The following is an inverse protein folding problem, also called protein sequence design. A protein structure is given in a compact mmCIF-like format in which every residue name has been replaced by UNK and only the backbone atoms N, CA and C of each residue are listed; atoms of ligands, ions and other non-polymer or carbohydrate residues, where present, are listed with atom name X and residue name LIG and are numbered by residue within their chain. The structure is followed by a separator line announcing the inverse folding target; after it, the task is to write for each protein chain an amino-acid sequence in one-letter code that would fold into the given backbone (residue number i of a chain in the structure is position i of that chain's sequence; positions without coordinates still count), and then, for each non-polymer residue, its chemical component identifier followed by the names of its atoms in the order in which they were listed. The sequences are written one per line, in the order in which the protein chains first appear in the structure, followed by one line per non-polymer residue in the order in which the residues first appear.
data_IF_110123592766
#
_entry.id   IF_110123592766
#
_cell.length_a   1.000
_cell.length_b   1.000
_cell.length_c   1.000
_cell.angle_alpha   90.00
_cell.angle_beta   90.00
_cell.angle_gamma   90.00
#
_symmetry.space_group_name_H-M   'P 1'
#
loop_
_entity.id
_entity.type
_entity.pdbx_description
1 polymer ?
#
# COMPACT_ATOMS: atom_id res chain seq x y z
N UNK A 1 18.11 9.62 8.75
CA UNK A 1 16.79 9.73 7.60
C UNK A 1 16.68 8.56 6.85
N UNK A 2 15.52 8.10 6.52
CA UNK A 2 14.83 6.79 6.02
C UNK A 2 14.87 7.01 4.65
N UNK A 3 15.62 5.98 4.11
CA UNK A 3 15.98 5.59 2.57
C UNK A 3 15.12 5.52 1.63
N UNK A 4 14.70 4.79 2.25
CA UNK A 4 13.16 3.87 1.36
C UNK A 4 11.59 3.84 2.27
N UNK A 5 11.02 4.82 1.50
CA UNK A 5 9.87 5.08 1.75
C UNK A 5 8.55 4.31 0.48
N UNK A 6 7.87 4.13 0.63
CA UNK A 6 6.94 3.28 -0.15
C UNK A 6 5.23 4.04 -0.11
N UNK A 7 4.79 4.04 -0.50
CA UNK A 7 3.35 3.78 -0.36
C UNK A 7 2.63 2.69 -0.79
N UNK A 8 1.86 1.55 -0.53
CA UNK A 8 1.29 0.99 -1.12
C UNK A 8 -0.40 0.57 -0.94
N UNK A 9 -1.20 1.58 -2.18
CA UNK A 9 -2.41 1.97 -2.18
C UNK A 9 -3.59 0.97 -2.88
N UNK A 10 -4.47 0.43 -2.63
CA UNK A 10 -5.11 -0.49 -2.66
C UNK A 10 -6.68 -0.02 -2.80
N UNK A 11 -7.43 0.11 -3.99
CA UNK A 11 -8.30 -0.04 -4.50
C UNK A 11 -9.34 -1.29 -3.78
N UNK A 12 -10.03 -0.77 -3.77
CA UNK A 12 -11.60 -1.18 -3.19
C UNK A 12 -11.94 -3.30 -3.81
N UNK A 13 -11.57 -4.00 -3.47
CA UNK A 13 -11.69 -5.44 -4.27
C UNK A 13 -10.14 -5.54 -4.94
N UNK A 14 -8.80 -4.72 -4.72
CA UNK A 14 -7.60 -4.83 -4.54
C UNK A 14 -7.04 -5.88 -3.50
N UNK A 15 -7.20 -5.89 -2.35
CA UNK A 15 -6.18 -6.63 -1.27
C UNK A 15 -6.58 -7.95 -1.42
N UNK A 16 -5.69 -8.80 -1.16
CA UNK A 16 -6.43 -10.59 -1.23
C UNK A 16 -7.49 -11.01 0.45
N UNK A 17 -7.35 -9.74 0.91
CA UNK A 17 -7.63 -10.01 2.39
C UNK A 17 -8.39 -8.40 3.19
N UNK A 18 -8.90 -8.22 3.70
CA UNK A 18 -9.20 -7.25 4.78
C UNK A 18 -7.78 -6.42 5.01
N UNK A 19 -7.42 -5.26 4.97
CA UNK A 19 -6.10 -4.75 5.42
C UNK A 19 -6.74 -4.29 7.10
N UNK A 20 -5.51 -4.91 8.25
CA UNK A 20 -5.61 -4.81 9.09
C UNK A 20 -4.90 -4.25 9.99
N UNK A 21 -4.51 -3.47 11.02
CA UNK A 21 -3.50 -2.70 11.59
C UNK A 21 -2.93 -3.37 12.68
N UNK A 22 -3.16 -4.60 12.79
CA UNK A 22 -2.73 -5.17 13.74
C UNK A 22 -2.35 -6.36 12.97
N UNK A 23 -1.99 -6.79 11.92
CA UNK A 23 -1.34 -7.54 10.82
C UNK A 23 0.19 -6.84 10.44
N UNK A 24 -0.18 -5.17 10.18
CA UNK A 24 0.73 -4.65 9.68
C UNK A 24 1.33 -3.90 10.76
N UNK A 25 0.84 -3.80 12.37
CA UNK A 25 2.03 -3.64 13.62
C UNK A 25 3.16 -5.02 14.09
N UNK A 26 2.34 -6.01 13.34
CA UNK A 26 3.24 -7.44 13.61
C UNK A 26 4.11 -7.37 13.02
N UNK A 27 4.14 -7.16 11.43
CA UNK A 27 5.16 -7.17 10.15
C UNK A 27 5.97 -5.98 10.46
N UNK A 28 5.16 -4.59 10.80
CA UNK A 28 6.64 -3.89 11.61
C UNK A 28 7.39 -4.02 12.26
N UNK A 29 6.74 -4.61 13.08
CA UNK A 29 7.61 -4.66 14.45
C UNK A 29 8.50 -6.53 14.12
N UNK A 30 8.30 -6.74 13.53
CA UNK A 30 9.00 -8.19 13.15
C UNK A 30 10.25 -8.29 12.45
N UNK A 31 9.95 -6.95 11.24
CA UNK A 31 11.03 -6.55 10.43
C UNK A 31 11.94 -5.25 10.86
N UNK A 32 11.78 -5.32 12.17
CA UNK A 32 12.08 -3.44 12.28
C UNK A 32 11.47 -1.93 11.35
N UNK A 33 10.77 -2.21 11.02
CA UNK A 33 10.26 -0.96 10.13
C UNK A 33 9.04 -0.28 10.60
N UNK A 34 8.57 0.77 9.94
CA UNK A 34 8.18 1.83 10.35
C UNK A 34 6.67 1.47 9.63
N UNK A 35 5.51 1.23 9.84
CA UNK A 35 4.30 1.07 8.72
C UNK A 35 3.38 2.19 9.89
N UNK A 36 2.87 2.61 8.31
CA UNK A 36 1.30 3.73 8.65
C UNK A 36 0.62 3.18 8.15
N UNK A 37 -0.74 3.45 8.28
CA UNK A 37 -1.75 2.65 7.48
C UNK A 37 -3.09 3.60 7.92
N UNK A 38 -3.11 4.07 6.55
CA UNK A 38 -4.65 4.77 6.66
C UNK A 38 -5.52 4.30 5.76
N UNK A 39 -6.81 4.48 5.99
CA UNK A 39 -8.07 4.07 5.51
C UNK A 39 -8.83 5.04 4.43
N UNK A 40 -9.15 5.82 3.32
CA UNK A 40 -9.70 6.61 2.87
C UNK A 40 -11.27 6.25 2.35
N UNK A 41 -11.95 6.49 2.71
CA UNK A 41 -13.65 6.55 2.35
C UNK A 41 -14.21 7.96 1.85
N UNK A 42 -14.16 8.14 0.67
CA UNK A 42 -15.07 9.08 0.24
C UNK A 42 -16.37 8.25 -0.36
N UNK A 43 -16.93 7.22 0.06
CA UNK A 43 -18.27 6.99 -0.88
C UNK A 43 -19.08 7.90 0.05
N UNK A 44 -20.52 7.95 -0.69
CA UNK A 44 -21.66 8.27 -0.15
C UNK A 44 -22.36 7.00 -0.43
N UNK A 45 -23.72 6.99 0.21
CA UNK A 45 -24.79 6.42 0.06
C UNK A 45 -25.90 6.99 -0.54
N UNK A 46 -26.17 6.22 -1.32
CA UNK A 46 -27.38 7.45 -2.45
C UNK A 46 -28.15 6.21 -2.93
N UNK A 47 -29.14 5.84 -2.75
CA UNK A 47 -30.57 5.21 -2.81
C UNK A 47 -29.86 4.17 -3.40
N UNK A 48 -29.98 3.22 -1.82
CA UNK A 48 -29.62 2.15 -1.73
C UNK A 48 -27.98 1.51 -2.40
N UNK A 49 -27.12 2.33 -3.21
CA UNK A 49 -26.09 2.40 -3.67
C UNK A 49 -25.04 2.98 -3.21
N UNK A 50 -23.48 2.42 -3.18
CA UNK A 50 -22.33 3.04 -2.42
C UNK A 50 -21.78 4.19 -3.96
N UNK A 51 -21.68 5.42 -3.84
CA UNK A 51 -21.10 6.00 -5.06
C UNK A 51 -20.31 6.70 -4.70
N UNK A 52 -19.60 6.97 -5.55
CA UNK A 52 -18.10 7.68 -5.08
C UNK A 52 -17.82 8.87 -6.33
N UNK A 53 -17.85 10.19 -6.70
CA UNK A 53 -17.23 11.27 -7.62
C UNK A 53 -15.65 11.36 -7.31
N UNK A 54 -15.04 10.64 -8.57
CA UNK A 54 -13.86 10.44 -8.78
C UNK A 54 -13.00 11.54 -9.74
N UNK A 55 -13.94 12.12 -10.44
CA UNK A 55 -13.38 12.94 -11.61
C UNK A 55 -12.97 14.32 -11.59
N UNK A 56 -11.93 14.94 -11.51
CA UNK A 56 -11.16 15.56 -10.72
C UNK A 56 -10.96 15.66 -9.34
N UNK A 57 -10.85 14.73 -8.64
CA UNK A 57 -9.89 14.67 -7.77
C UNK A 57 -8.97 14.49 -7.26
N UNK A 58 -7.93 14.68 -6.66
CA UNK A 58 -6.48 14.31 -6.51
C UNK A 58 -7.09 13.23 -5.87
N UNK A 59 -5.52 11.91 -6.34
CA UNK A 59 -5.62 10.84 -5.78
C UNK A 59 -5.84 10.71 -4.47
N UNK A 60 -5.41 11.03 -3.58
CA UNK A 60 -5.40 10.96 -1.66
C UNK A 60 -6.84 11.67 -1.58
N UNK A 61 -8.08 11.73 -2.45
CA UNK A 61 -9.05 12.00 -2.24
C UNK A 61 -9.85 11.06 -2.64
N UNK A 62 -9.58 9.79 -3.00
CA UNK A 62 -10.37 8.70 -3.84
C UNK A 62 -10.34 7.94 -2.65
N UNK A 63 -11.05 6.89 -2.31
CA UNK A 63 -11.33 5.78 -1.76
C UNK A 63 -10.14 4.83 -1.92
N UNK A 64 -9.71 4.46 -1.00
CA UNK A 64 -8.27 3.57 -0.83
C UNK A 64 -7.83 3.36 0.50
N UNK A 65 -7.23 2.49 0.73
CA UNK A 65 -6.34 1.81 1.65
C UNK A 65 -4.97 2.03 1.22
N UNK A 66 -3.95 2.74 2.02
CA UNK A 66 -2.75 3.00 1.65
C UNK A 66 -1.83 2.79 3.10
N UNK A 67 -0.76 1.67 3.01
CA UNK A 67 0.41 1.57 3.44
C UNK A 67 1.57 2.03 3.78
N UNK A 68 2.13 2.76 4.02
CA UNK A 68 3.45 3.20 3.93
C UNK A 68 4.16 2.78 4.91
N UNK A 69 5.50 2.46 4.49
CA UNK A 69 6.42 1.58 4.68
C UNK A 69 7.52 2.44 4.69
N UNK A 70 8.30 2.71 5.79
CA UNK A 70 10.10 3.53 5.86
C UNK A 70 10.35 2.62 6.88
N UNK A 71 12.01 2.27 6.02
CA UNK A 71 13.37 1.80 6.66
C UNK A 71 14.41 2.82 6.05
N UNK A 72 15.61 2.61 6.87
CA UNK A 72 16.73 2.92 6.74
C UNK A 72 17.65 2.20 6.13
N UNK A 73 17.37 0.64 6.02
CA UNK A 73 17.78 -0.35 5.56
C UNK A 73 17.15 -0.91 4.57
N UNK A 74 17.53 -1.40 3.28
CA UNK A 74 16.89 -1.94 2.08
C UNK A 74 16.90 -3.37 2.12
N UNK A 75 17.47 -4.01 3.33
CA UNK A 75 17.06 -5.26 3.61
C UNK A 75 16.17 -5.55 4.27
N UNK A 76 16.00 -4.86 5.41
CA UNK A 76 14.53 -4.79 6.17
C UNK A 76 13.24 -4.26 5.50
N UNK A 77 13.63 -3.41 5.05
CA UNK A 77 12.31 -2.52 3.89
C UNK A 77 11.85 -3.91 3.12
N UNK A 78 12.38 -4.40 2.27
CA UNK A 78 12.20 -5.64 1.51
C UNK A 78 11.58 -6.68 2.27
N UNK A 79 12.01 -7.17 3.11
CA UNK A 79 11.57 -8.42 3.83
C UNK A 79 10.13 -7.79 3.99
N UNK A 80 9.75 -6.99 4.77
CA UNK A 80 8.57 -5.81 5.07
C UNK A 80 7.53 -5.89 3.98
N UNK A 81 8.20 -5.59 2.45
CA UNK A 81 7.33 -5.55 1.98
C UNK A 81 6.98 -6.72 1.19
N UNK A 82 7.93 -7.48 1.13
CA UNK A 82 7.29 -9.38 0.88
C UNK A 82 6.29 -9.48 1.57
N UNK A 83 6.33 -9.59 2.97
CA UNK A 83 5.47 -10.21 3.97
C UNK A 83 4.14 -8.92 3.82
N UNK A 84 4.51 -8.44 3.20
CA UNK A 84 2.98 -7.59 2.73
C UNK A 84 2.41 -8.18 1.41
N UNK A 85 3.04 -8.55 0.65
CA UNK A 85 2.95 -8.90 -0.51
C UNK A 85 1.63 -9.94 -0.59
N UNK A 86 2.63 -10.79 0.32
CA UNK A 86 2.30 -12.55 0.45
C UNK A 86 0.92 -12.47 1.12
N UNK A 87 0.78 -11.28 2.09
CA UNK A 87 -0.73 -11.52 3.22
C UNK A 87 -1.85 -10.85 2.00
N UNK A 88 -1.34 -9.69 1.30
CA UNK A 88 -2.43 -9.16 0.48
C UNK A 88 -2.25 -8.87 -0.95
N UNK A 89 -1.19 -9.53 -1.30
CA UNK A 89 -0.76 -9.09 -3.11
C UNK A 89 0.08 -7.48 -2.68
N UNK A 90 0.56 -7.45 -4.11
CA UNK A 90 1.18 -6.02 -4.66
C UNK A 90 0.39 -5.41 -4.86
N UNK A 91 -0.28 -4.05 -4.93
CA UNK A 91 -1.11 -3.34 -5.57
C UNK A 91 -1.38 -3.12 -7.08
N UNK A 92 -2.57 -3.33 -7.43
CA UNK A 92 -2.89 -3.21 -9.16
C UNK A 92 -4.07 -1.78 -9.22
N UNK A 93 -3.44 -1.27 -8.69
CA UNK A 93 -3.87 0.39 -9.30
C UNK A 93 -2.48 0.88 -9.92
N UNK A 94 -2.42 1.52 -11.15
CA UNK A 94 -1.25 2.43 -11.65
C UNK A 94 -0.25 3.68 -11.17
N UNK A 95 -0.87 3.80 -9.72
CA UNK A 95 -1.25 4.65 -8.73
C UNK A 95 -0.28 4.31 -7.59
N UNK A 96 -0.06 2.80 -7.80
CA UNK A 96 0.31 2.31 -6.59
C UNK A 96 1.14 2.13 -5.62
N UNK A 97 2.14 3.05 -6.42
CA UNK A 97 3.25 3.95 -5.84
C UNK A 97 3.30 5.36 -5.42
N UNK A 98 2.71 6.12 -5.84
CA UNK A 98 2.55 7.34 -6.45
C UNK A 98 2.93 8.20 -4.79
N UNK A 99 3.85 8.89 -4.79
CA UNK A 99 4.42 9.75 -3.49
C UNK A 99 5.60 8.97 -2.87
N UNK A 100 6.14 7.73 -3.44
CA UNK A 100 7.22 7.06 -2.71
C UNK A 100 7.95 7.70 -3.11
N UNK A 101 9.60 7.22 -2.30
CA UNK A 101 10.83 7.64 -2.74
C UNK A 101 11.23 6.69 -3.82
N UNK A 102 12.26 7.13 -4.69
CA UNK A 102 12.59 6.16 -5.70
C UNK A 102 13.34 5.22 -5.71
N UNK A 103 14.16 4.69 -4.89
CA UNK A 103 14.67 3.64 -3.92
C UNK A 103 13.74 2.61 -3.80
N UNK A 104 12.73 3.37 -2.24
CA UNK A 104 11.01 2.48 -2.11
C UNK A 104 10.54 1.77 -3.00
N UNK A 105 10.41 2.98 -4.40
CA UNK A 105 9.23 2.55 -5.34
C UNK A 105 10.12 1.59 -6.33
N UNK A 106 11.37 1.65 -6.49
CA UNK A 106 12.55 0.39 -6.64
C UNK A 106 12.18 -0.65 -6.61
N UNK A 107 12.79 -0.67 -5.14
CA UNK A 107 12.33 -2.19 -4.32
C UNK A 107 10.73 -2.82 -4.95
N UNK A 108 10.11 -1.84 -4.11
CA UNK A 108 8.31 -2.28 -4.37
C UNK A 108 8.26 -3.09 -5.95
N UNK A 109 8.93 -2.56 -6.92
CA UNK A 109 8.60 -3.03 -7.81
C UNK A 109 9.12 -4.66 -8.43
N UNK A 110 10.30 -4.15 -8.15
CA UNK A 110 11.18 -5.48 -7.61
C UNK A 110 10.55 -6.97 -7.32
N UNK A 111 10.06 -6.34 -6.15
CA UNK A 111 9.62 -7.67 -5.22
C UNK A 111 7.85 -7.88 -5.76
N UNK A 112 7.48 -7.05 -6.45
CA UNK A 112 5.98 -7.19 -7.36
C UNK A 112 6.48 -8.23 -8.69
N UNK A 113 7.41 -7.83 -9.45
CA UNK A 113 7.62 -8.52 -10.21
C UNK A 113 8.15 -10.09 -10.21
N UNK A 114 9.03 -10.31 -9.12
CA UNK A 114 9.22 -11.49 -8.69
C UNK A 114 8.42 -12.42 -7.84
N UNK A 115 7.10 -11.66 -7.41
CA UNK A 115 6.07 -12.67 -6.87
C UNK A 115 5.12 -12.80 -7.64
N UNK A 116 5.27 -11.95 -9.70
CA UNK A 116 3.83 -12.56 -9.98
C UNK A 116 2.79 -11.34 -9.76
N UNK A 117 3.25 -10.24 -9.08
CA UNK A 117 2.22 -9.68 -8.60
C UNK A 117 2.39 -8.20 -10.00
N UNK A 118 3.35 -8.41 -10.52
CA UNK A 118 3.98 -7.22 -11.49
C UNK A 118 2.56 -7.01 -12.21
N UNK A 119 2.48 -5.77 -12.83
CA UNK A 119 1.61 -4.97 -13.85
C UNK A 119 2.02 -5.98 -15.53
#
# INVERSE_FOLDING_TARGET
MKKYTVHLRYYIGDPLAEIRQEDLDRIGKTHGVEIFFEKIDNRTFDNGIMKEETLGKAIEEITQDVITVASGDETLFREAILAIYERYRSPRTAYGFWGSSKDGQRVAKEIAEETGGGW
#
